data_IF_916301572124
#
_entry.id   IF_916301572124
#
_cell.length_a   1.000
_cell.length_b   1.000
_cell.length_c   1.000
_cell.angle_alpha   90.00
_cell.angle_beta   90.00
_cell.angle_gamma   90.00
#
_symmetry.space_group_name_H-M   'P 1'
#
loop_
_entity.id
_entity.type
_entity.pdbx_description
1 polymer ?
#
# COMPACT_ATOMS: atom_id res chain seq x y z
N UNK A 1 -9.25 16.10 -4.69
CA UNK A 1 -8.93 15.87 -3.63
C UNK A 1 -8.18 14.69 -4.50
N UNK A 2 -6.76 14.46 -3.85
CA UNK A 2 -5.96 13.31 -4.63
C UNK A 2 -6.29 12.25 -3.79
N UNK A 3 -6.58 11.21 -4.66
CA UNK A 3 -6.48 9.73 -4.04
C UNK A 3 -5.29 8.95 -3.57
N UNK A 4 -5.55 9.15 -1.73
CA UNK A 4 -3.72 8.24 -1.77
C UNK A 4 -4.20 6.75 -1.15
N UNK A 5 -4.00 5.70 -1.63
CA UNK A 5 -3.95 4.66 -1.33
C UNK A 5 -2.45 3.51 -0.25
N UNK A 6 -2.66 3.15 0.88
CA UNK A 6 -1.72 2.37 1.09
C UNK A 6 -2.12 0.80 0.99
N UNK A 7 -1.71 0.39 -0.02
CA UNK A 7 -1.70 -0.81 -0.20
C UNK A 7 -0.65 -1.96 0.45
N UNK A 8 -0.67 -2.85 1.89
CA UNK A 8 -0.34 -3.80 2.53
C UNK A 8 -0.59 -4.56 2.25
N UNK A 9 0.30 -5.75 2.82
CA UNK A 9 -0.10 -7.29 3.14
C UNK A 9 -0.06 -7.43 4.85
N UNK A 10 -0.85 -8.54 5.02
CA UNK A 10 -0.73 -8.96 6.67
C UNK A 10 0.80 -9.91 6.93
N UNK A 11 1.05 -9.69 8.09
CA UNK A 11 2.42 -10.06 8.47
C UNK A 11 3.64 -9.63 8.21
N UNK A 12 3.24 -8.45 7.54
CA UNK A 12 4.66 -7.91 6.71
C UNK A 12 5.06 -6.89 7.60
N UNK A 13 6.21 -6.85 8.22
CA UNK A 13 7.02 -6.12 8.95
C UNK A 13 6.97 -4.79 8.53
N UNK A 14 7.44 -4.58 7.09
CA UNK A 14 7.63 -3.09 6.79
C UNK A 14 6.26 -2.75 6.34
N UNK A 15 5.07 -3.29 6.11
CA UNK A 15 3.73 -2.53 6.23
C UNK A 15 3.06 -2.13 7.66
N UNK A 16 3.59 -3.04 8.51
CA UNK A 16 3.46 -2.39 9.89
C UNK A 16 4.02 -0.93 10.37
N UNK A 17 5.33 -0.94 9.92
CA UNK A 17 6.25 0.50 9.97
C UNK A 17 5.85 1.23 9.63
N UNK A 18 4.78 1.23 7.99
CA UNK A 18 4.73 2.22 6.95
C UNK A 18 3.20 2.61 7.56
N UNK A 19 2.13 2.00 8.24
CA UNK A 19 1.02 2.26 9.14
C UNK A 19 1.41 3.41 10.21
N UNK A 20 1.84 2.49 11.14
CA UNK A 20 2.41 3.83 12.21
C UNK A 20 2.78 4.69 11.75
N UNK A 21 3.55 5.12 10.58
CA UNK A 21 4.16 6.49 9.98
C UNK A 21 3.00 7.12 9.60
N UNK A 22 1.73 6.55 9.20
CA UNK A 22 0.68 7.28 8.83
C UNK A 22 -0.40 7.46 10.00
N UNK A 23 -0.25 7.01 10.86
CA UNK A 23 -1.18 7.10 12.37
C UNK A 23 -1.28 8.47 12.65
N UNK A 24 -0.60 9.39 12.30
CA UNK A 24 -1.49 10.63 12.08
C UNK A 24 -1.87 11.40 10.86
N UNK A 25 -2.14 10.62 9.94
CA UNK A 25 -2.69 11.24 8.63
C UNK A 25 -4.17 10.11 8.10
N UNK A 26 -4.93 11.37 8.31
CA UNK A 26 -6.46 10.62 7.52
C UNK A 26 -6.67 10.95 5.91
N UNK A 27 -5.52 11.32 5.30
CA UNK A 27 -5.82 11.29 3.61
C UNK A 27 -5.35 10.50 3.23
N UNK A 28 -5.49 8.98 3.13
CA UNK A 28 -4.90 8.28 2.92
C UNK A 28 -5.38 7.05 3.45
N UNK A 29 -6.14 6.41 2.42
CA UNK A 29 -6.65 5.09 2.65
C UNK A 29 -5.26 3.58 2.47
N UNK A 30 -5.65 2.79 4.13
CA UNK A 30 -4.98 1.74 4.20
C UNK A 30 -6.11 0.67 3.77
N UNK A 31 -5.51 -0.23 2.74
CA UNK A 31 -5.84 -1.61 2.74
C UNK A 31 -5.01 -2.64 2.86
N UNK A 32 -5.54 -3.71 3.60
CA UNK A 32 -4.28 -4.62 4.26
C UNK A 32 -5.22 -5.86 3.18
N UNK A 33 -4.29 -7.03 2.39
CA UNK A 33 -5.08 -8.14 1.99
C UNK A 33 -4.07 -8.95 2.62
N UNK A 34 -4.24 -10.46 2.36
CA UNK A 34 -3.74 -11.62 2.80
C UNK A 34 -2.31 -11.60 2.54
N UNK A 35 -1.19 -12.39 3.51
CA UNK A 35 -0.23 -12.46 2.84
C UNK A 35 0.54 -13.41 1.48
N UNK A 36 -0.32 -14.21 2.08
CA UNK A 36 -0.55 -15.62 0.64
C UNK A 36 -1.65 -15.53 -0.64
N UNK A 37 -1.09 -15.31 -1.56
CA UNK A 37 -2.32 -14.76 -2.76
C UNK A 37 -2.93 -15.63 -2.72
N UNK A 38 -2.88 -17.02 -2.51
CA UNK A 38 -3.96 -17.84 -2.69
C UNK A 38 -5.20 -17.75 -1.80
N UNK A 39 -5.06 -16.73 -0.59
CA UNK A 39 -6.12 -16.71 0.66
C UNK A 39 -6.68 -15.34 -0.34
N UNK A 40 -6.42 -14.69 -1.04
CA UNK A 40 -7.29 -13.75 -1.22
C UNK A 40 -8.18 -13.75 -2.50
N UNK A 41 -9.66 -13.11 -1.94
CA UNK A 41 -10.68 -13.24 -2.49
C UNK A 41 -11.04 -12.32 -3.92
N UNK A 42 -12.01 -12.27 -4.51
CA UNK A 42 -12.26 -11.89 -6.27
C UNK A 42 -11.84 -10.55 -5.85
N UNK A 43 -12.50 -10.33 -4.69
CA UNK A 43 -12.77 -8.62 -4.55
C UNK A 43 -11.55 -7.23 -4.33
N UNK A 44 -10.50 -8.71 -3.08
CA UNK A 44 -8.76 -7.76 -3.06
C UNK A 44 -8.37 -7.83 -4.38
N UNK A 45 -8.40 -8.95 -5.57
CA UNK A 45 -7.47 -9.28 -6.72
C UNK A 45 -8.11 -7.91 -7.76
N UNK A 46 -9.59 -8.03 -7.19
CA UNK A 46 -10.13 -6.84 -8.89
C UNK A 46 -9.73 -5.36 -8.49
N UNK A 47 -9.81 -4.91 -6.67
CA UNK A 47 -9.28 -3.79 -6.12
C UNK A 47 -7.86 -3.74 -6.66
N UNK A 48 -7.33 -4.52 -6.40
CA UNK A 48 -5.83 -4.43 -6.32
C UNK A 48 -5.45 -4.36 -8.01
N UNK A 49 -5.95 -4.96 -8.81
CA UNK A 49 -5.71 -5.13 -10.42
C UNK A 49 -6.22 -3.39 -11.20
N UNK A 50 -7.41 -3.37 -10.67
CA UNK A 50 -7.89 -1.83 -10.81
C UNK A 50 -6.73 -0.64 -10.63
N UNK A 51 -5.61 -0.47 -9.80
CA UNK A 51 -4.81 -0.08 -9.26
C UNK A 51 -3.67 -0.36 -9.71
N UNK A 52 -3.43 -1.13 -10.38
CA UNK A 52 -1.81 -1.49 -10.89
C UNK A 52 -0.89 -2.16 -10.26
N UNK A 53 -1.60 -2.55 -8.82
CA UNK A 53 -0.72 -3.01 -7.67
C UNK A 53 -0.33 -4.35 -7.31
N UNK A 54 -1.24 -5.17 -8.03
CA UNK A 54 -1.04 -6.67 -8.07
C UNK A 54 -0.09 -7.25 -8.19
N UNK A 55 0.53 -7.43 -9.22
CA UNK A 55 1.57 -8.02 -9.28
C UNK A 55 3.17 -7.18 -8.60
N UNK A 56 3.27 -6.12 -8.68
CA UNK A 56 4.50 -5.43 -7.56
C UNK A 56 3.82 -5.92 -6.37
N UNK A 57 2.73 -5.64 -5.43
CA UNK A 57 2.73 -6.72 -4.32
C UNK A 57 2.85 -8.04 -3.81
N UNK A 58 3.23 -8.72 -4.90
CA UNK A 58 4.02 -10.06 -5.53
C UNK A 58 5.18 -9.93 -4.79
N UNK A 59 5.95 -9.15 -5.42
CA UNK A 59 7.04 -9.01 -5.21
C UNK A 59 7.74 -7.70 -4.47
N UNK A 60 7.06 -7.06 -3.86
CA UNK A 60 7.37 -6.24 -2.87
C UNK A 60 6.26 -5.50 -1.96
N UNK A 61 6.00 -5.17 -1.05
CA UNK A 61 5.03 -4.70 0.06
C UNK A 61 5.81 -3.55 1.38
N UNK A 62 5.48 -2.65 1.54
CA UNK A 62 3.98 -2.19 1.40
C UNK A 62 3.83 -0.78 -0.48
N UNK A 63 3.04 -0.69 -0.81
CA UNK A 63 2.90 0.30 -1.90
C UNK A 63 1.85 1.31 -1.07
N UNK A 64 2.38 2.77 -1.65
CA UNK A 64 1.55 3.67 -1.73
C UNK A 64 1.38 4.33 -3.09
N UNK A 65 -0.39 4.11 -3.29
CA UNK A 65 -0.61 4.48 -4.49
C UNK A 65 -1.35 6.27 -4.39
N UNK A 66 -0.96 6.86 -5.76
CA UNK A 66 -1.26 8.27 -5.79
C UNK A 66 -1.92 8.89 -6.80
N UNK A 67 -3.02 8.85 -7.05
CA UNK A 67 -3.89 9.38 -8.30
C UNK A 67 -2.92 8.53 -9.59
N UNK A 68 -2.89 7.43 -9.33
CA UNK A 68 -1.94 6.64 -10.81
C UNK A 68 -0.55 6.16 -10.02
N UNK A 69 0.30 7.24 -9.41
CA UNK A 69 1.70 7.05 -9.05
C UNK A 69 2.01 6.08 -8.33
N UNK A 70 3.17 4.76 -8.45
CA UNK A 70 2.95 3.73 -6.90
C UNK A 70 4.96 4.44 -6.74
N UNK A 71 4.75 4.34 -5.15
CA UNK A 71 5.61 4.57 -4.94
C UNK A 71 5.78 3.47 -3.92
N UNK A 72 6.47 2.14 -4.31
CA UNK A 72 6.99 0.61 -3.90
C UNK A 72 7.97 1.14 -2.82
N UNK A 73 8.04 0.01 -1.57
CA UNK A 73 8.42 -0.18 -0.48
C UNK A 73 8.53 0.73 0.28
N UNK A 74 8.89 0.50 1.97
CA UNK A 74 8.98 1.51 2.79
C UNK A 74 10.23 2.55 2.64
N UNK A 75 11.07 2.68 2.07
CA UNK A 75 11.93 3.55 1.95
C UNK A 75 11.59 4.33 1.12
N UNK A 76 10.97 4.30 0.35
CA UNK A 76 10.49 5.42 -0.84
C UNK A 76 9.03 6.26 -0.65
N UNK A 77 7.92 5.10 0.10
CA UNK A 77 7.19 5.55 1.03
C UNK A 77 7.42 6.50 2.15
N UNK A 78 8.30 6.47 2.89
CA UNK A 78 9.09 7.31 4.28
C UNK A 78 9.45 8.49 3.68
N UNK A 79 10.68 8.21 2.28
CA UNK A 79 11.15 10.08 1.85
C UNK A 79 9.65 10.25 1.21
N UNK A 80 8.57 9.98 0.54
CA UNK A 80 7.59 10.52 0.17
C UNK A 80 7.02 11.50 1.09
N UNK A 81 6.99 10.27 2.99
CA UNK A 81 5.76 11.21 3.67
C UNK A 81 6.79 12.27 4.14
N UNK A 82 8.18 12.03 3.61
CA UNK A 82 9.19 13.26 4.68
C UNK A 82 8.90 14.64 3.93
N UNK A 83 9.05 13.89 2.60
CA UNK A 83 8.87 15.36 1.44
C UNK A 83 7.72 16.00 1.32
N UNK A 84 6.43 15.38 2.17
CA UNK A 84 4.52 16.10 1.40
C UNK A 84 4.17 15.95 3.04
N UNK A 85 4.94 16.49 4.10
CA UNK A 85 4.22 17.20 5.29
C UNK A 85 2.69 17.02 5.19
#
# INVERSE_FOLDING_TARGET
MSKKILFSLENCMKCTQTKELLSKRDDIKIVTYPHEINDWIDEDLNEAKNHDVFEDLQKTAPILWIDGEKKIGYLRIRKWLQDNK
#
